data_IF_841002833708
#
_entry.id   IF_841002833708
#
_cell.length_a   1.000
_cell.length_b   1.000
_cell.length_c   1.000
_cell.angle_alpha   90.00
_cell.angle_beta   90.00
_cell.angle_gamma   90.00
#
_symmetry.space_group_name_H-M   'P 1'
#
loop_
_entity.id
_entity.type
_entity.pdbx_description
1 polymer ?
#
# COMPACT_ATOMS: atom_id res chain seq x y z
N UNK A 1 4.18 31.30 24.31
CA UNK A 1 4.56 30.41 23.99
C UNK A 1 3.19 29.98 23.57
N UNK A 2 3.19 30.64 21.98
CA UNK A 2 2.38 30.46 20.71
C UNK A 2 2.12 29.24 19.92
N UNK A 3 1.89 28.23 20.07
CA UNK A 3 1.96 27.07 19.38
C UNK A 3 1.68 26.92 18.17
N UNK A 4 1.82 26.71 17.19
CA UNK A 4 1.61 27.46 15.79
C UNK A 4 1.34 26.01 15.20
N UNK A 5 -0.04 25.24 15.41
CA UNK A 5 -0.50 24.31 14.72
C UNK A 5 -0.33 24.72 13.43
N UNK A 6 0.75 23.30 12.89
CA UNK A 6 0.90 23.47 11.36
C UNK A 6 -0.40 22.78 10.52
N UNK A 7 -1.34 23.39 10.29
CA UNK A 7 -2.09 22.42 9.56
C UNK A 7 -1.96 22.27 7.99
N UNK A 8 -1.28 21.29 7.57
CA UNK A 8 -0.51 20.99 6.41
C UNK A 8 -2.17 21.48 5.29
N UNK A 9 -2.04 22.72 5.07
CA UNK A 9 -3.42 22.72 3.44
C UNK A 9 -2.31 22.36 2.32
N UNK A 10 -2.54 21.06 2.42
CA UNK A 10 -1.95 20.20 0.67
C UNK A 10 -3.42 20.59 -0.11
N UNK A 11 -3.15 21.34 -1.18
CA UNK A 11 -4.32 20.96 -2.32
C UNK A 11 -4.55 19.85 -3.17
N UNK A 12 -5.88 19.52 -3.58
CA UNK A 12 -5.97 18.10 -4.89
C UNK A 12 -4.90 17.96 -5.29
N UNK A 13 -4.81 18.91 -5.95
CA UNK A 13 -3.58 19.18 -6.77
C UNK A 13 -2.16 18.62 -6.80
N UNK A 14 -2.04 18.65 -5.49
CA UNK A 14 -0.77 18.40 -4.53
C UNK A 14 -0.60 16.87 -4.22
N UNK A 15 -1.59 15.80 -3.79
CA UNK A 15 -2.18 15.07 -3.58
C UNK A 15 -1.81 14.13 -4.70
N UNK A 16 -2.43 14.36 -6.00
CA UNK A 16 -2.34 13.98 -7.57
C UNK A 16 -0.84 14.09 -7.81
N UNK A 17 -0.09 15.25 -7.64
CA UNK A 17 1.08 14.79 -8.30
C UNK A 17 2.23 13.74 -7.69
N UNK A 18 1.90 13.88 -5.69
CA UNK A 18 2.38 12.76 -5.05
C UNK A 18 2.12 11.24 -5.52
N UNK A 19 0.75 11.04 -5.96
CA UNK A 19 0.52 9.20 -6.56
C UNK A 19 1.06 9.76 -8.06
N UNK A 20 1.18 10.77 -8.62
CA UNK A 20 1.79 10.46 -10.01
C UNK A 20 3.08 10.32 -9.88
N UNK A 21 4.12 10.89 -9.12
CA UNK A 21 5.00 10.67 -8.65
C UNK A 21 5.59 8.77 -8.07
N UNK A 22 4.44 8.41 -7.53
CA UNK A 22 5.08 7.19 -6.58
C UNK A 22 4.58 6.04 -7.38
N UNK A 23 3.63 6.08 -8.04
CA UNK A 23 3.50 5.26 -9.42
C UNK A 23 4.25 5.12 -10.62
N UNK A 24 4.70 6.41 -10.81
CA UNK A 24 5.84 6.20 -12.01
C UNK A 24 7.39 5.74 -11.41
N UNK A 25 7.63 5.85 -9.83
CA UNK A 25 8.73 5.39 -9.96
C UNK A 25 8.74 3.50 -9.72
N UNK A 26 7.51 3.07 -9.00
CA UNK A 26 7.48 1.45 -8.66
C UNK A 26 5.98 1.89 -9.43
N UNK A 27 5.64 0.65 -10.45
CA UNK A 27 3.98 0.49 -10.87
C UNK A 27 3.07 -0.13 -9.74
N UNK A 28 2.05 0.13 -9.35
CA UNK A 28 0.93 -0.15 -8.61
C UNK A 28 1.15 -1.86 -8.92
N UNK A 29 1.21 -1.99 -9.88
CA UNK A 29 0.80 -3.88 -10.35
C UNK A 29 2.51 -4.75 -9.43
N UNK A 30 3.65 -3.80 -10.07
CA UNK A 30 4.61 -4.11 -9.43
C UNK A 30 4.74 -4.26 -7.92
N UNK A 31 4.20 -3.04 -6.75
CA UNK A 31 3.99 -3.72 -5.59
C UNK A 31 3.05 -4.47 -5.71
N UNK A 32 2.39 -4.71 -6.02
CA UNK A 32 0.91 -5.77 -5.40
C UNK A 32 1.51 -6.78 -5.80
N UNK A 33 1.97 -7.14 -6.97
CA UNK A 33 2.69 -8.35 -7.21
C UNK A 33 3.91 -8.83 -6.37
N UNK A 34 4.92 -8.05 -5.60
CA UNK A 34 5.91 -8.69 -5.15
C UNK A 34 4.79 -8.63 -3.30
N UNK A 35 4.00 -7.89 -2.72
CA UNK A 35 2.78 -8.29 -1.87
C UNK A 35 2.81 -9.37 -1.71
N UNK A 36 2.02 -10.01 -2.54
CA UNK A 36 1.45 -11.31 -3.35
C UNK A 36 2.25 -12.39 -3.28
N UNK A 37 3.91 -12.09 -3.42
CA UNK A 37 5.28 -13.01 -3.20
C UNK A 37 5.34 -13.08 -2.21
N UNK A 38 5.46 -12.04 -0.96
CA UNK A 38 5.43 -12.11 0.03
C UNK A 38 4.88 -13.06 0.90
N UNK A 39 3.18 -12.92 0.84
CA UNK A 39 2.48 -13.68 1.36
C UNK A 39 2.36 -15.47 0.80
N UNK A 40 2.60 -15.06 -0.37
CA UNK A 40 2.70 -16.69 -1.25
C UNK A 40 4.11 -17.70 -0.13
N UNK A 41 4.90 -16.91 -0.42
CA UNK A 41 6.08 -17.21 0.58
C UNK A 41 6.14 -17.54 2.03
N UNK A 42 4.96 -16.69 2.76
CA UNK A 42 4.79 -17.66 4.12
C UNK A 42 3.52 -18.61 4.15
N UNK A 43 3.11 -18.44 3.10
CA UNK A 43 1.31 -19.46 3.16
C UNK A 43 2.53 -20.99 2.69
N UNK A 44 3.09 -20.95 1.19
CA UNK A 44 3.97 -22.12 0.96
C UNK A 44 5.16 -22.53 1.86
N UNK A 45 5.43 -22.08 3.06
CA UNK A 45 6.35 -22.60 3.56
C UNK A 45 5.92 -23.96 4.56
N UNK A 46 7.42 -25.10 4.10
CA UNK A 46 6.83 -26.70 4.57
C UNK A 46 6.20 -26.43 5.63
N UNK A 47 6.08 -25.78 7.05
CA UNK A 47 5.96 -26.16 8.18
C UNK A 47 4.66 -25.54 8.05
N UNK A 48 3.34 -25.21 7.32
CA UNK A 48 2.00 -24.57 7.73
C UNK A 48 1.39 -24.85 8.77
N UNK A 49 1.76 -25.43 9.56
CA UNK A 49 1.55 -25.73 11.28
C UNK A 49 2.25 -24.28 12.26
N UNK A 50 2.95 -23.80 11.35
CA UNK A 50 3.65 -22.72 11.98
C UNK A 50 2.85 -21.34 11.77
N UNK A 51 2.25 -20.86 11.17
CA UNK A 51 1.63 -19.97 10.79
C UNK A 51 0.71 -19.22 12.33
N UNK A 52 1.68 -18.19 13.07
CA UNK A 52 1.11 -18.03 14.12
C UNK A 52 -0.09 -16.54 14.41
N UNK A 53 -0.78 -16.59 14.71
CA UNK A 53 -2.14 -15.19 14.79
C UNK A 53 -0.93 -14.46 14.36
N UNK A 54 0.38 -14.05 14.66
CA UNK A 54 0.57 -12.58 14.12
C UNK A 54 0.97 -12.69 12.90
N UNK A 55 1.66 -13.79 12.02
CA UNK A 55 2.09 -13.89 10.84
C UNK A 55 0.24 -13.67 9.28
N UNK A 56 -0.59 -14.22 10.81
CA UNK A 56 -1.78 -13.83 10.06
C UNK A 56 -2.56 -12.31 9.91
N UNK A 57 -2.28 -11.71 10.77
CA UNK A 57 -2.38 -10.47 11.32
C UNK A 57 -1.44 -9.40 9.97
N UNK A 58 -0.41 -9.97 9.83
CA UNK A 58 0.59 -8.97 9.15
C UNK A 58 0.11 -9.87 7.27
N UNK A 59 -0.37 -11.04 7.74
CA UNK A 59 -0.83 -11.52 5.81
C UNK A 59 -1.86 -10.46 5.26
N UNK A 60 -2.93 -10.09 6.61
CA UNK A 60 -4.05 -9.28 6.09
C UNK A 60 -3.68 -8.33 6.16
N UNK A 61 -3.40 -7.39 6.60
CA UNK A 61 -2.57 -6.25 6.33
C UNK A 61 -1.47 -6.02 5.37
N UNK A 62 -1.40 -6.76 4.69
CA UNK A 62 -0.63 -6.56 3.34
C UNK A 62 -1.41 -6.74 2.47
N UNK A 63 -2.69 -7.57 2.03
CA UNK A 63 -3.78 -7.49 1.66
C UNK A 63 -4.09 -6.44 1.52
N UNK A 64 -4.86 -6.05 2.69
CA UNK A 64 -5.60 -4.74 2.53
C UNK A 64 -4.90 -3.56 2.32
N UNK A 65 -3.13 -3.06 2.18
CA UNK A 65 -2.74 -2.71 1.47
C UNK A 65 -2.29 -3.02 -0.27
N UNK A 66 -2.47 -4.15 -0.67
CA UNK A 66 -2.62 -4.59 -2.04
C UNK A 66 -3.56 -3.72 -2.17
N UNK A 67 -4.92 -3.73 -1.75
CA UNK A 67 -6.31 -3.71 -2.05
C UNK A 67 -6.45 -1.73 -2.03
N UNK A 68 -5.73 -1.29 -1.23
CA UNK A 68 -5.95 0.28 -1.24
C UNK A 68 -4.89 1.15 -2.18
N UNK A 69 -3.75 0.07 -2.69
CA UNK A 69 -2.88 0.63 -3.97
C UNK A 69 -3.82 0.37 -5.31
N UNK A 70 -4.21 -0.90 -5.41
CA UNK A 70 -5.20 -1.04 -6.53
C UNK A 70 -6.63 0.14 -6.68
N UNK A 71 -6.78 0.51 -6.02
CA UNK A 71 -7.80 1.63 -5.71
C UNK A 71 -7.65 2.57 -5.83
N UNK A 72 -6.36 3.36 -4.85
CA UNK A 72 -5.26 4.33 -5.80
C UNK A 72 -5.24 4.80 -7.23
N UNK A 73 -4.22 3.68 -7.49
CA UNK A 73 -3.93 3.16 -8.64
C UNK A 73 -5.60 3.95 -9.90
N UNK A 74 -7.03 3.05 -9.32
CA UNK A 74 -7.85 3.04 -10.27
C UNK A 74 -8.22 4.38 -10.18
N UNK A 75 -8.45 4.92 -9.27
CA UNK A 75 -8.58 6.90 -8.45
C UNK A 75 -7.79 7.56 -9.41
N UNK A 76 -6.58 7.09 -9.20
CA UNK A 76 -5.42 8.21 -10.40
C UNK A 76 -5.87 7.54 -11.91
N UNK A 77 -6.45 6.73 -12.79
CA UNK A 77 -6.78 6.66 -13.94
C UNK A 77 -8.03 7.21 -13.96
N UNK A 78 -8.66 7.22 -13.67
CA UNK A 78 -10.20 8.22 -14.02
C UNK A 78 -9.73 9.55 -14.16
N UNK A 79 -9.07 9.99 -12.75
CA UNK A 79 -8.40 11.70 -12.82
C UNK A 79 -7.64 12.29 -13.67
N UNK A 80 -7.01 11.81 -14.44
CA UNK A 80 -5.24 11.69 -15.74
C UNK A 80 -6.16 11.41 -16.82
#
# INVERSE_FOLDING_TARGET
>A
MTNTIHTDNRTLPDHLTILKEFFQTDKASEIIASLNQNIESILFTEDLNSITPEMRVNITNQLRVATLLSKLEGCFKEIS
#
